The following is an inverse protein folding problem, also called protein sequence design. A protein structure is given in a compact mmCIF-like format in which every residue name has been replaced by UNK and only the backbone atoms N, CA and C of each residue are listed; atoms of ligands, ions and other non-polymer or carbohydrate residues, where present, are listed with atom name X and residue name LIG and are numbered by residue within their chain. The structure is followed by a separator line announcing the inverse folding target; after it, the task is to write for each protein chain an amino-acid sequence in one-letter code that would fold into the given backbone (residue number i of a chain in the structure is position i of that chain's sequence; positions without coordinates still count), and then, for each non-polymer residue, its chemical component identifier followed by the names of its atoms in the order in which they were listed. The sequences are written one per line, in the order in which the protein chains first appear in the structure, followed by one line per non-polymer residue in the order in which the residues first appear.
data_IF_528368824626
#
_entry.id   IF_528368824626
#
_cell.length_a   1.000
_cell.length_b   1.000
_cell.length_c   1.000
_cell.angle_alpha   90.00
_cell.angle_beta   90.00
_cell.angle_gamma   90.00
#
_symmetry.space_group_name_H-M   'P 1'
#
loop_
_entity.id
_entity.type
_entity.pdbx_description
1 polymer ?
#
# COMPACT_ATOMS: atom_id res chain seq x y z
N UNK A 1 -4.35 -7.31 -14.46
CA UNK A 1 -4.86 -7.36 -12.67
C UNK A 1 -4.30 -8.44 -12.00
N UNK A 2 -4.04 -8.01 -10.83
CA UNK A 2 -3.36 -8.67 -9.77
C UNK A 2 -4.36 -8.90 -8.40
N UNK A 3 -4.83 -9.78 -8.13
CA UNK A 3 -5.81 -10.43 -6.61
C UNK A 3 -4.15 -10.08 -5.86
N UNK A 4 -4.19 -9.24 -4.87
CA UNK A 4 -3.86 -8.69 -3.52
C UNK A 4 -4.52 -9.15 -2.16
N UNK A 5 -5.27 -10.35 -1.99
CA UNK A 5 -6.14 -10.52 -1.12
C UNK A 5 -7.16 -9.83 -0.77
N UNK A 6 -7.23 -8.30 -0.13
CA UNK A 6 -8.10 -7.73 0.14
C UNK A 6 -8.53 -6.35 -1.39
N UNK A 7 -7.64 -6.55 -1.93
CA UNK A 7 -8.20 -5.64 -3.23
C UNK A 7 -7.89 -6.31 -4.49
N UNK A 8 -8.17 -5.77 -5.81
CA UNK A 8 -7.80 -5.96 -7.24
C UNK A 8 -6.71 -4.80 -7.55
N UNK A 9 -5.12 -4.83 -7.70
CA UNK A 9 -4.17 -4.12 -8.65
C UNK A 9 -4.45 -4.05 -9.62
N UNK A 10 -4.32 -2.53 -10.38
CA UNK A 10 -3.97 -3.18 -12.05
C UNK A 10 -2.59 -2.39 -11.93
N UNK A 11 -1.16 -3.19 -12.04
CA UNK A 11 -0.12 -2.82 -12.73
C UNK A 11 -0.01 -1.83 -13.36
N UNK A 12 -0.91 -1.77 -15.18
CA UNK A 12 -0.60 -0.65 -15.73
C UNK A 12 -0.59 0.59 -15.46
N UNK A 13 -1.78 0.96 -14.39
CA UNK A 13 -1.86 1.92 -13.89
C UNK A 13 -1.31 2.50 -12.19
N UNK A 14 -0.87 1.31 -11.76
CA UNK A 14 -0.08 1.42 -10.71
C UNK A 14 -0.68 1.64 -9.01
N UNK A 15 -2.10 1.19 -9.26
CA UNK A 15 -2.87 1.71 -8.53
C UNK A 15 -4.07 0.30 -8.03
N UNK A 16 -4.77 0.35 -6.83
CA UNK A 16 -6.04 -0.13 -6.70
C UNK A 16 -6.83 0.24 -7.32
N UNK A 17 -7.76 -0.74 -7.80
CA UNK A 17 -9.36 -1.05 -8.82
C UNK A 17 -10.50 -0.54 -7.56
N UNK A 18 -10.16 -0.65 -6.12
CA UNK A 18 -11.22 -0.43 -5.43
C UNK A 18 -11.09 0.57 -4.40
N UNK A 19 -11.52 1.09 -3.52
CA UNK A 19 -10.87 1.99 -2.20
C UNK A 19 -10.85 0.97 -1.47
N UNK A 20 -9.81 1.41 -0.61
CA UNK A 20 -9.40 0.86 0.77
C UNK A 20 -10.25 1.20 1.76
N UNK A 21 -11.14 -0.09 2.59
CA UNK A 21 -12.05 0.22 3.33
C UNK A 21 -11.59 0.51 5.02
N UNK A 22 -10.15 0.46 5.01
CA UNK A 22 -9.77 1.49 6.28
C UNK A 22 -9.19 2.70 5.99
N UNK A 23 -9.09 3.74 6.34
CA UNK A 23 -9.00 4.91 6.28
C UNK A 23 -7.88 4.77 7.86
N UNK A 24 -6.31 4.52 7.58
CA UNK A 24 -5.08 4.32 8.47
C UNK A 24 -4.87 5.80 9.39
N UNK A 25 -4.88 7.62 8.79
CA UNK A 25 -4.68 8.23 9.42
C UNK A 25 -5.59 9.77 9.29
N UNK A 26 -6.95 9.95 9.77
CA UNK A 26 -7.47 11.43 9.33
C UNK A 26 -6.75 12.79 9.37
N UNK A 27 -5.86 12.43 10.04
CA UNK A 27 -4.58 13.33 10.32
C UNK A 27 -3.50 13.76 9.25
N UNK A 28 -3.77 12.60 8.31
CA UNK A 28 -2.83 12.13 6.91
C UNK A 28 -3.74 12.26 5.91
N UNK A 29 -3.03 13.70 4.61
CA UNK A 29 -3.63 13.98 3.65
C UNK A 29 -3.27 13.03 2.78
N UNK A 30 -2.25 12.38 2.88
CA UNK A 30 -1.91 11.07 2.05
C UNK A 30 -2.38 10.02 2.36
N UNK A 31 -3.57 9.60 3.67
CA UNK A 31 -3.97 8.48 3.82
C UNK A 31 -5.51 8.85 3.10
N UNK A 32 -5.93 9.71 2.56
CA UNK A 32 -7.57 10.00 2.15
C UNK A 32 -7.20 9.39 0.22
N UNK A 33 -6.02 9.21 0.15
CA UNK A 33 -5.80 8.55 -1.33
C UNK A 33 -5.74 6.83 -0.83
N UNK A 34 -7.29 6.60 -0.87
CA UNK A 34 -7.81 4.95 -0.81
C UNK A 34 -7.61 3.90 -1.59
N UNK A 35 -7.06 4.66 -3.13
CA UNK A 35 -6.68 3.83 -3.95
C UNK A 35 -4.89 3.79 -4.36
N UNK A 36 -4.21 4.49 -3.68
CA UNK A 36 -2.77 4.51 -3.77
C UNK A 36 -2.37 2.86 -3.27
N UNK A 37 -1.56 2.43 -3.89
CA UNK A 37 -0.21 1.44 -3.65
C UNK A 37 0.86 2.01 -2.90
N UNK A 38 0.85 1.33 -1.79
CA UNK A 38 2.46 1.46 -1.14
C UNK A 38 2.62 3.27 -0.40
N UNK A 39 1.35 3.89 -0.90
CA UNK A 39 1.53 5.60 0.13
C UNK A 39 2.43 6.33 -1.39
N UNK A 40 1.94 5.53 -2.56
CA UNK A 40 2.65 6.40 -3.72
C UNK A 40 4.63 6.00 -3.55
N UNK A 41 4.81 5.22 -3.07
CA UNK A 41 6.24 4.76 -2.80
C UNK A 41 6.48 3.04 -3.21
N UNK A 42 6.38 2.58 -4.20
CA UNK A 42 6.34 0.90 -4.14
C UNK A 42 7.81 0.44 -4.58
N UNK A 43 8.68 1.15 -4.48
CA UNK A 43 10.25 1.29 -4.80
C UNK A 43 10.68 0.75 -2.75
N UNK A 44 9.95 1.68 -1.86
CA UNK A 44 10.31 1.49 -0.43
C UNK A 44 9.42 0.56 0.34
N UNK A 45 7.95 0.77 -0.23
CA UNK A 45 6.99 -0.18 0.37
C UNK A 45 6.47 -1.20 -0.45
N UNK A 46 5.86 -2.24 0.40
CA UNK A 46 5.46 -3.29 -0.39
C UNK A 46 3.97 -3.40 0.75
N UNK A 47 3.04 -3.60 -0.02
CA UNK A 47 1.67 -4.06 0.49
C UNK A 47 1.70 -5.44 0.40
N UNK A 48 1.46 -6.77 1.50
CA UNK A 48 1.65 -7.55 1.31
C UNK A 48 -0.17 -8.26 1.36
N UNK A 49 -0.75 -7.20 2.25
CA UNK A 49 -1.99 -7.66 2.64
C UNK A 49 -3.24 -7.26 1.61
N UNK A 50 -2.86 -6.31 0.85
CA UNK A 50 -3.43 -5.19 0.15
C UNK A 50 -4.54 -4.21 0.80
N UNK A 51 -4.04 -3.93 1.75
CA UNK A 51 -4.52 -2.79 3.11
C UNK A 51 -3.14 -2.29 3.56
N UNK A 52 -2.23 -2.69 4.03
CA UNK A 52 -1.52 -1.97 4.42
C UNK A 52 0.10 -2.41 3.91
N UNK A 53 0.78 -0.67 3.70
CA UNK A 53 1.88 -1.08 3.17
C UNK A 53 3.12 -1.00 4.14
N UNK A 54 4.12 -2.08 3.86
CA UNK A 54 4.90 -2.12 5.01
C UNK A 54 6.43 -1.80 4.06
N UNK A 55 7.42 -1.33 5.03
CA UNK A 55 8.47 -1.59 4.68
C UNK A 55 8.91 -2.47 3.76
N UNK A 56 9.02 -2.85 2.41
CA UNK A 56 9.86 -3.64 1.35
C UNK A 56 11.10 -4.15 2.15
N UNK A 57 12.11 -3.43 2.46
CA UNK A 57 13.12 -3.73 3.59
C UNK A 57 12.70 -4.23 5.10
N UNK A 58 12.14 -5.32 5.69
CA UNK A 58 11.96 -6.19 6.88
C UNK A 58 13.44 -6.35 6.70
N UNK A 59 14.36 -5.54 6.58
CA UNK A 59 15.88 -5.76 6.97
C UNK A 59 16.71 -4.74 7.75
N UNK A 60 16.52 -3.63 7.81
CA UNK A 60 16.92 -2.00 8.21
C UNK A 60 16.69 -2.42 10.18
N UNK A 61 16.14 -3.49 10.18
CA UNK A 61 15.37 -3.52 12.02
C UNK A 61 16.33 -4.57 12.60
N UNK A 62 17.62 -5.12 12.27
CA UNK A 62 18.24 -6.14 12.80
C UNK A 62 19.89 -5.67 12.77
N UNK A 63 20.13 -4.35 12.28
CA UNK A 63 21.39 -4.26 12.70
C UNK A 63 21.30 -2.72 13.20
N UNK A 64 21.08 -2.22 15.05
CA UNK A 64 22.19 -1.75 15.94
C UNK A 64 20.65 -2.19 17.03
#
# INVERSE_FOLDING_TARGET
MIYMQARYYNPTIGRFLTPDNVLPSPTDSLSYDRYAYTRNNPINLIDPTGNFAWAAFIGQLWTV
#
